data_IF_089857461131
#
_entry.id   IF_089857461131
#
_cell.length_a   1.000
_cell.length_b   1.000
_cell.length_c   1.000
_cell.angle_alpha   90.00
_cell.angle_beta   90.00
_cell.angle_gamma   90.00
#
_symmetry.space_group_name_H-M   'P 1'
#
loop_
_entity.id
_entity.type
_entity.pdbx_description
1 polymer ?
#
# COMPACT_ATOMS: atom_id res chain seq x y z
N UNK A 1 -11.04 -24.51 27.93
CA UNK A 1 -10.17 -24.45 27.39
C UNK A 1 -10.75 -23.08 26.02
N UNK A 2 -10.15 -21.68 26.82
CA UNK A 2 -10.47 -20.82 26.44
C UNK A 2 -9.48 -20.40 24.90
N UNK A 3 -10.03 -20.71 23.97
CA UNK A 3 -8.78 -19.78 22.88
C UNK A 3 -9.52 -18.77 22.69
N UNK A 4 -8.10 -17.79 22.98
CA UNK A 4 -7.67 -16.18 23.21
C UNK A 4 -7.43 -16.00 21.42
N UNK A 5 -8.69 -15.97 20.73
CA UNK A 5 -8.29 -15.06 19.36
C UNK A 5 -7.27 -13.81 19.41
N UNK A 6 -6.33 -13.95 19.66
CA UNK A 6 -5.46 -13.05 19.57
C UNK A 6 -5.59 -11.74 18.38
N UNK A 7 -6.47 -10.99 18.38
CA UNK A 7 -6.57 -9.68 17.35
C UNK A 7 -4.73 -9.10 17.03
N UNK A 8 -4.06 -9.09 16.12
CA UNK A 8 -3.08 -8.23 16.02
C UNK A 8 -3.08 -6.57 16.24
N UNK A 9 -2.79 -5.99 16.72
CA UNK A 9 -2.99 -4.39 16.75
C UNK A 9 -3.19 -3.74 15.67
N UNK A 10 -4.43 -3.35 15.67
CA UNK A 10 -4.69 -2.31 14.06
C UNK A 10 -3.72 -1.00 14.12
N UNK A 11 -2.71 -1.29 13.87
CA UNK A 11 -1.74 -0.14 13.68
C UNK A 11 -0.85 -0.54 12.28
N UNK A 12 -0.01 1.30 12.01
CA UNK A 12 0.73 1.64 10.51
C UNK A 12 1.98 1.40 11.42
N UNK A 13 2.97 0.84 10.64
CA UNK A 13 4.36 1.53 10.88
C UNK A 13 5.01 2.39 9.48
N UNK A 14 5.22 3.57 9.73
CA UNK A 14 6.07 4.41 8.63
C UNK A 14 7.49 4.31 9.23
N UNK A 15 8.28 3.80 8.13
CA UNK A 15 9.59 4.34 8.01
C UNK A 15 10.46 4.85 7.22
N UNK A 16 11.23 5.91 7.65
CA UNK A 16 12.33 7.10 7.11
C UNK A 16 13.23 7.04 7.51
N UNK A 17 14.30 7.83 6.39
CA UNK A 17 15.94 8.47 7.04
C UNK A 17 16.01 9.66 7.49
N UNK A 18 14.34 10.36 7.57
CA UNK A 18 14.38 11.40 8.04
C UNK A 18 13.47 11.86 9.15
N UNK A 19 13.81 11.52 10.09
CA UNK A 19 12.83 11.62 11.52
C UNK A 19 11.95 13.12 11.71
N UNK A 20 12.59 14.13 11.07
CA UNK A 20 11.11 15.09 10.90
C UNK A 20 10.06 15.00 10.14
N UNK A 21 10.14 13.99 8.60
CA UNK A 21 9.20 13.61 8.35
C UNK A 21 8.09 12.63 8.82
N UNK A 22 8.47 11.64 9.41
CA UNK A 22 7.64 10.88 10.93
C UNK A 22 7.03 11.95 11.46
N UNK A 23 7.70 13.37 12.41
CA UNK A 23 7.34 14.12 12.77
C UNK A 23 5.95 15.06 12.34
N UNK A 24 6.39 15.54 10.91
CA UNK A 24 4.93 15.78 10.28
C UNK A 24 3.99 15.01 9.69
N UNK A 25 4.76 14.10 9.70
CA UNK A 25 3.13 12.65 9.63
C UNK A 25 2.39 12.87 10.67
N UNK A 26 2.92 12.67 12.25
CA UNK A 26 1.96 12.36 13.51
C UNK A 26 1.51 14.10 13.58
N UNK A 27 1.87 15.08 13.29
CA UNK A 27 1.39 16.47 13.27
C UNK A 27 0.26 16.57 11.79
N UNK A 28 0.09 15.91 11.30
CA UNK A 28 -1.01 15.68 10.52
C UNK A 28 -0.68 15.98 9.10
N UNK A 29 0.59 16.21 8.77
CA UNK A 29 0.74 16.87 7.40
C UNK A 29 1.43 14.92 6.64
N UNK A 30 0.38 14.50 5.93
CA UNK A 30 0.67 13.06 4.97
C UNK A 30 1.21 13.41 3.85
N UNK A 31 2.82 13.11 3.41
CA UNK A 31 3.26 13.57 2.15
C UNK A 31 3.13 12.19 1.24
N UNK A 32 2.60 12.60 0.47
CA UNK A 32 2.05 11.20 -0.78
C UNK A 32 2.94 11.60 -1.89
N UNK A 33 3.78 10.33 -2.38
CA UNK A 33 4.34 10.43 -3.66
C UNK A 33 3.39 10.59 -4.91
N UNK A 34 3.88 10.61 -5.89
CA UNK A 34 3.02 9.96 -7.71
C UNK A 34 3.60 8.89 -7.72
N UNK A 35 2.43 8.33 -7.60
CA UNK A 35 2.41 6.70 -8.29
C UNK A 35 3.79 6.05 -9.30
N UNK A 36 4.13 7.06 -9.78
CA UNK A 36 4.96 7.50 -11.09
C UNK A 36 6.18 7.37 -10.49
N UNK A 37 6.67 8.12 -8.89
CA UNK A 37 8.07 8.00 -8.90
C UNK A 37 8.72 6.57 -8.40
N UNK A 38 7.58 5.40 -7.85
CA UNK A 38 8.22 4.43 -7.22
C UNK A 38 8.49 3.38 -8.68
N UNK A 39 8.26 3.06 -9.80
CA UNK A 39 8.34 2.86 -11.18
C UNK A 39 9.71 3.22 -11.29
N UNK A 40 10.36 5.00 -10.65
CA UNK A 40 11.70 5.36 -11.48
C UNK A 40 12.39 5.23 -10.49
N UNK A 41 11.84 4.59 -9.31
CA UNK A 41 13.30 4.07 -8.22
C UNK A 41 14.21 3.10 -8.95
N UNK A 42 15.84 2.64 -8.62
CA UNK A 42 16.24 2.05 -9.57
C UNK A 42 16.87 1.30 -8.52
N UNK A 43 16.28 1.21 -7.12
CA UNK A 43 16.70 1.10 -5.76
C UNK A 43 15.58 -0.63 -5.30
N UNK A 44 16.13 -1.49 -5.75
CA UNK A 44 15.55 -3.31 -5.26
C UNK A 44 14.37 -3.02 -4.36
N UNK A 45 14.83 -2.39 -3.14
CA UNK A 45 13.92 -2.53 -2.20
C UNK A 45 12.94 -1.64 -2.16
N UNK A 46 12.89 -0.47 -2.93
CA UNK A 46 11.56 0.59 -2.70
C UNK A 46 10.88 0.65 -4.23
N UNK A 47 11.47 -0.13 -5.11
CA UNK A 47 11.57 0.76 -6.85
C UNK A 47 10.58 -0.59 -6.96
N UNK A 48 9.23 -0.58 -7.71
CA UNK A 48 8.53 -1.49 -8.22
C UNK A 48 8.61 -1.29 -9.81
N UNK A 49 8.98 -1.99 -10.62
CA UNK A 49 8.58 -0.93 -12.35
C UNK A 49 7.35 -1.06 -12.62
N UNK A 50 6.62 -2.44 -11.64
CA UNK A 50 5.01 -2.42 -12.16
C UNK A 50 4.17 -1.80 -11.27
N UNK A 51 4.59 -0.90 -10.11
CA UNK A 51 3.99 -0.71 -9.38
C UNK A 51 2.79 0.19 -9.72
N UNK A 52 1.27 -0.17 -9.22
CA UNK A 52 0.28 0.52 -10.17
C UNK A 52 0.03 -0.03 -11.87
N UNK A 53 0.60 -1.33 -12.35
CA UNK A 53 0.06 -1.31 -13.82
C UNK A 53 -0.46 -2.92 -13.79
N UNK A 54 -1.36 -3.23 -14.54
CA UNK A 54 -1.45 -4.22 -14.59
C UNK A 54 -0.45 -5.26 -15.48
N UNK A 55 0.19 -6.00 -14.99
CA UNK A 55 1.02 -6.95 -16.15
C UNK A 55 0.53 -8.44 -16.36
N UNK A 56 0.42 -8.83 -17.59
CA UNK A 56 0.29 -10.43 -18.25
C UNK A 56 1.08 -10.67 -18.54
N UNK A 57 1.50 -11.59 -18.47
CA UNK A 57 2.76 -12.37 -18.84
C UNK A 57 2.32 -13.92 -19.61
N UNK A 58 3.33 -13.29 -20.78
CA UNK A 58 2.87 -14.73 -21.61
C UNK A 58 3.70 -16.34 -22.18
N UNK A 59 4.17 -16.90 -20.89
CA UNK A 59 5.28 -17.28 -20.67
C UNK A 59 4.74 -18.52 -21.19
N UNK A 60 3.61 -19.19 -21.14
CA UNK A 60 3.02 -20.47 -21.45
C UNK A 60 2.22 -20.09 -23.13
N UNK A 61 2.15 -19.43 -23.26
CA UNK A 61 0.97 -19.18 -24.16
C UNK A 61 1.79 -19.69 -25.93
N UNK A 62 2.14 -20.47 -26.41
CA UNK A 62 3.08 -20.63 -27.10
C UNK A 62 2.71 -21.13 -28.47
N UNK A 63 2.96 -20.05 -29.67
CA UNK A 63 2.08 -20.21 -30.59
C UNK A 63 0.80 -19.22 -30.97
N UNK A 64 0.61 -18.74 -29.70
CA UNK A 64 -0.69 -17.63 -30.06
C UNK A 64 -0.32 -16.50 -30.37
N UNK A 65 -1.43 -15.56 -30.98
CA UNK A 65 -1.23 -14.02 -31.48
C UNK A 65 -1.77 -13.31 -30.62
N UNK A 66 -1.25 -11.96 -30.16
CA UNK A 66 -2.24 -11.00 -29.78
C UNK A 66 -2.45 -10.02 -31.12
N UNK A 67 -3.35 -9.59 -31.30
CA UNK A 67 -3.94 -9.03 -32.27
C UNK A 67 -4.22 -7.54 -31.77
N UNK A 68 -3.93 -6.49 -32.57
CA UNK A 68 -3.62 -5.11 -32.09
C UNK A 68 -4.12 -3.96 -33.28
N UNK A 69 -4.83 -3.34 -33.32
CA UNK A 69 -5.98 -2.72 -34.24
C UNK A 69 -7.42 -2.33 -33.78
N UNK A 70 -8.40 -1.84 -34.54
CA UNK A 70 -9.53 -1.04 -34.86
C UNK A 70 -10.31 -2.54 -34.71
N UNK A 71 -11.50 -2.66 -34.28
CA UNK A 71 -12.71 -4.01 -33.88
C UNK A 71 -12.97 -4.05 -35.35
N UNK A 72 -13.25 -2.56 -35.99
CA UNK A 72 -14.11 -2.62 -37.18
C UNK A 72 -13.31 -3.15 -38.59
N UNK A 73 -11.95 -2.87 -38.47
CA UNK A 73 -11.53 -3.26 -39.53
C UNK A 73 -10.15 -4.01 -39.13
N UNK A 74 -10.53 -5.71 -39.21
CA UNK A 74 -9.88 -6.93 -39.00
C UNK A 74 -8.66 -6.75 -39.71
N UNK A 75 -8.72 -6.50 -40.83
CA UNK A 75 -7.58 -6.14 -41.42
C UNK A 75 -6.17 -5.31 -41.97
N UNK A 76 -6.81 -4.34 -40.62
CA UNK A 76 -5.60 -3.64 -40.26
C UNK A 76 -4.89 -4.08 -38.87
N UNK A 77 -5.68 -5.19 -38.42
CA UNK A 77 -4.87 -5.61 -37.18
C UNK A 77 -3.28 -6.29 -37.49
N UNK A 78 -2.81 -5.52 -36.35
CA UNK A 78 -1.33 -6.60 -36.17
C UNK A 78 -1.30 -7.28 -35.69
N UNK A 79 -0.73 -9.10 -36.08
CA UNK A 79 -0.53 -9.86 -35.42
C UNK A 79 0.60 -10.05 -34.59
N UNK A 80 1.02 -10.05 -33.58
CA UNK A 80 2.19 -10.05 -32.86
C UNK A 80 2.22 -11.68 -32.02
N UNK A 81 3.45 -12.50 -32.51
CA UNK A 81 3.36 -13.63 -32.08
C UNK A 81 3.33 -13.61 -29.93
N UNK A 82 3.14 -14.16 -29.06
CA UNK A 82 3.18 -14.10 -27.94
C UNK A 82 4.72 -14.59 -27.38
N UNK A 83 5.38 -15.84 -28.35
CA UNK A 83 6.68 -16.13 -28.14
C UNK A 83 7.53 -14.88 -28.04
N UNK A 84 7.55 -13.97 -28.67
CA UNK A 84 8.27 -12.57 -28.54
C UNK A 84 7.80 -11.88 -27.84
N UNK A 85 6.38 -11.95 -26.69
CA UNK A 85 6.56 -10.75 -25.54
C UNK A 85 6.33 -11.48 -24.05
N UNK A 86 7.32 -10.93 -23.65
CA UNK A 86 7.91 -11.66 -21.97
C UNK A 86 6.60 -10.76 -21.21
N UNK A 87 6.20 -9.43 -21.34
CA UNK A 87 5.23 -8.94 -20.50
C UNK A 87 5.12 -8.00 -21.36
N UNK A 88 3.54 -7.71 -20.89
CA UNK A 88 2.67 -6.67 -21.55
C UNK A 88 2.34 -5.84 -20.10
N UNK A 89 2.41 -4.63 -19.85
CA UNK A 89 2.08 -3.71 -19.15
C UNK A 89 0.65 -2.89 -19.32
N UNK A 90 -0.20 -3.08 -18.69
CA UNK A 90 -1.14 -1.84 -19.08
C UNK A 90 -1.41 -0.74 -18.19
N UNK A 91 -2.08 0.34 -18.10
CA UNK A 91 -1.55 1.46 -17.26
C UNK A 91 -3.14 2.42 -18.16
N UNK A 92 -3.62 3.64 -17.25
CA UNK A 92 -4.59 4.38 -17.70
C UNK A 92 -3.73 5.32 -17.83
N UNK A 93 -4.28 6.84 -18.46
CA UNK A 93 -4.23 8.31 -18.61
C UNK A 93 -3.97 8.57 -17.37
N UNK A 94 -2.62 9.47 -16.81
CA UNK A 94 -2.80 9.87 -15.67
C UNK A 94 -2.09 8.41 -14.34
N UNK A 95 -2.09 7.38 -14.33
CA UNK A 95 -1.99 6.88 -13.93
C UNK A 95 -0.30 7.08 -12.83
N UNK A 96 0.06 8.09 -13.73
CA UNK A 96 1.51 8.30 -12.79
C UNK A 96 1.88 9.03 -11.63
N UNK A 97 0.37 10.33 -11.67
CA UNK A 97 0.23 11.32 -10.99
C UNK A 97 -0.74 10.89 -9.94
N UNK A 98 -1.57 9.75 -9.50
CA UNK A 98 -1.96 9.43 -8.58
C UNK A 98 -1.24 9.97 -6.93
N UNK A 99 -1.58 11.03 -6.28
CA UNK A 99 -0.92 10.91 -4.64
C UNK A 99 -0.77 9.27 -4.03
N UNK A 100 -0.06 8.66 -3.66
CA UNK A 100 0.06 7.66 -2.84
C UNK A 100 1.45 7.32 -1.89
N UNK A 101 0.55 7.02 -0.85
CA UNK A 101 0.93 6.70 0.67
C UNK A 101 1.10 5.61 0.91
N UNK A 102 2.12 4.72 1.28
CA UNK A 102 2.57 4.13 1.80
C UNK A 102 2.86 3.65 3.41
N UNK A 103 2.28 2.43 3.74
CA UNK A 103 2.93 2.16 5.44
C UNK A 103 2.86 0.49 5.19
N UNK A 104 3.27 0.13 6.53
CA UNK A 104 3.47 -1.53 6.57
C UNK A 104 2.40 -1.84 8.02
N UNK A 105 1.17 -2.40 7.83
CA UNK A 105 0.49 -3.05 8.79
C UNK A 105 1.06 -3.62 10.06
N UNK A 106 0.85 -3.51 11.04
CA UNK A 106 1.21 -4.64 11.89
C UNK A 106 0.15 -5.83 12.33
N UNK A 107 0.97 -7.09 11.59
CA UNK A 107 0.37 -8.25 11.77
C UNK A 107 1.52 -9.54 11.69
N UNK A 108 0.70 -10.94 11.45
CA UNK A 108 1.83 -11.79 11.79
C UNK A 108 2.71 -12.18 10.95
N UNK A 109 2.62 -11.51 9.71
CA UNK A 109 4.03 -11.18 8.84
C UNK A 109 4.67 -10.78 9.04
N UNK A 110 4.85 -9.33 9.95
CA UNK A 110 6.46 -9.05 10.64
C UNK A 110 6.24 -8.80 12.36
N UNK A 111 4.90 -9.26 12.97
CA UNK A 111 5.68 -9.96 14.33
C UNK A 111 4.77 -11.16 14.62
N UNK A 112 6.17 -11.61 15.92
CA UNK A 112 6.20 -12.87 16.33
C UNK A 112 5.52 -12.79 17.78
N UNK A 113 4.41 -13.83 18.79
CA UNK A 113 4.62 -13.81 19.78
C UNK A 113 5.78 -14.07 20.58
N UNK A 114 6.31 -13.60 21.77
CA UNK A 114 7.17 -13.79 22.77
C UNK A 114 5.97 -14.19 23.77
N UNK A 115 5.37 -13.47 24.20
CA UNK A 115 4.81 -14.16 26.06
C UNK A 115 3.49 -14.24 25.18
N UNK A 116 2.57 -14.27 26.09
CA UNK A 116 1.20 -14.80 25.95
C UNK A 116 0.78 -12.83 25.68
N UNK A 117 1.23 -12.01 26.51
CA UNK A 117 0.96 -10.28 26.40
C UNK A 117 2.11 -10.08 25.63
N UNK A 118 2.69 -10.33 25.03
CA UNK A 118 3.96 -9.55 24.21
C UNK A 118 4.01 -10.05 22.60
N UNK A 119 3.72 -9.09 21.81
CA UNK A 119 4.76 -9.49 20.68
C UNK A 119 5.93 -8.70 20.30
N UNK A 120 6.59 -9.19 19.59
CA UNK A 120 7.75 -8.60 19.06
C UNK A 120 7.91 -8.43 17.52
N UNK A 121 8.81 -7.71 16.86
CA UNK A 121 8.97 -7.60 15.81
C UNK A 121 10.45 -8.93 14.97
N UNK A 122 9.61 -9.34 13.80
CA UNK A 122 10.71 -10.15 13.48
C UNK A 122 11.84 -9.74 13.32
N UNK A 123 13.20 -10.28 12.87
CA UNK A 123 14.29 -9.64 12.63
C UNK A 123 13.89 -9.56 11.73
N UNK A 124 13.99 -10.25 10.24
CA UNK A 124 13.68 -10.45 8.73
C UNK A 124 13.26 -9.02 8.14
N UNK A 125 12.12 -8.29 8.68
CA UNK A 125 11.43 -7.23 8.96
C UNK A 125 11.95 -5.91 9.49
N UNK A 126 12.76 -6.46 10.58
CA UNK A 126 13.70 -5.27 11.15
C UNK A 126 14.83 -4.90 10.23
N UNK A 127 15.40 -6.02 9.00
CA UNK A 127 16.73 -5.57 8.65
C UNK A 127 16.08 -5.32 7.45
N UNK A 128 15.21 -6.10 7.01
CA UNK A 128 14.83 -4.91 5.66
C UNK A 128 13.94 -3.46 5.31
N UNK A 129 13.53 -3.09 6.83
CA UNK A 129 13.11 -2.06 7.21
C UNK A 129 14.06 -1.34 7.16
N UNK A 130 15.50 -1.30 8.04
CA UNK A 130 16.47 -0.57 8.00
C UNK A 130 17.21 0.16 6.72
N UNK A 131 16.95 -0.96 5.42
CA UNK A 131 16.99 -0.26 3.96
C UNK A 131 16.48 0.36 3.61
N UNK A 132 14.81 0.70 4.11
CA UNK A 132 14.00 2.17 4.04
C UNK A 132 14.52 3.14 4.94
N UNK A 133 15.10 3.33 6.18
CA UNK A 133 15.46 4.27 6.63
C UNK A 133 16.01 3.71 8.36
N UNK A 134 16.08 4.50 8.78
CA UNK A 134 17.11 5.07 10.57
C UNK A 134 15.95 5.38 11.32
N UNK A 135 14.39 5.76 11.04
CA UNK A 135 13.62 5.94 12.24
C UNK A 135 12.20 5.86 11.66
N UNK A 136 11.38 5.04 12.60
CA UNK A 136 10.61 4.28 12.45
C UNK A 136 9.23 5.47 13.03
N UNK A 137 7.68 5.62 12.93
CA UNK A 137 6.96 5.64 13.93
C UNK A 137 5.82 4.86 13.41
N UNK A 138 5.15 4.25 14.85
CA UNK A 138 3.97 3.50 14.84
C UNK A 138 2.62 4.46 14.96
N UNK A 139 1.75 4.42 14.50
CA UNK A 139 0.34 4.92 15.10
C UNK A 139 -0.49 4.00 14.49
N UNK A 140 -2.23 4.73 15.23
CA UNK A 140 -3.32 4.16 15.12
C UNK A 140 -3.95 4.03 13.51
N UNK A 141 -4.21 2.72 12.82
CA UNK A 141 -4.69 3.07 11.56
C UNK A 141 -5.90 3.18 11.71
N UNK A 142 -7.07 3.22 12.62
CA UNK A 142 -8.07 3.80 12.89
C UNK A 142 -8.19 4.96 12.86
N UNK A 143 -7.50 5.96 13.41
CA UNK A 143 -7.53 7.11 13.57
C UNK A 143 -6.62 8.03 12.33
N UNK A 144 -5.50 7.28 11.78
CA UNK A 144 -5.48 7.71 10.60
C UNK A 144 -6.12 7.13 9.68
N UNK A 145 -6.98 6.52 9.20
CA UNK A 145 -7.70 6.55 8.35
C UNK A 145 -8.94 7.59 8.66
N UNK A 146 -9.02 7.50 9.41
CA UNK A 146 -10.86 8.44 9.65
C UNK A 146 -10.36 9.95 10.05
N UNK A 147 -9.20 10.44 9.88
CA UNK A 147 -8.37 11.38 9.83
C UNK A 147 -8.50 11.80 8.43
N UNK A 148 -8.17 11.03 7.43
CA UNK A 148 -8.27 10.49 6.04
C UNK A 148 -8.95 10.65 5.16
N UNK A 149 -10.25 10.23 5.54
CA UNK A 149 -11.18 10.44 5.52
C UNK A 149 -12.39 11.27 5.20
N UNK A 150 -11.87 12.28 6.68
CA UNK A 150 -12.81 13.90 7.10
C UNK A 150 -11.78 14.38 6.17
N UNK A 151 -10.47 14.49 5.74
CA UNK A 151 -9.80 15.17 4.82
C UNK A 151 -11.20 15.31 3.03
N UNK A 152 -10.91 13.84 3.12
CA UNK A 152 -11.18 13.33 1.71
C UNK A 152 -12.38 13.59 1.32
N UNK A 153 -13.86 14.22 2.67
CA UNK A 153 -14.68 14.51 2.59
C UNK A 153 -15.05 16.20 2.77
N UNK A 154 -14.26 16.71 3.31
CA UNK A 154 -14.09 18.08 3.49
C UNK A 154 -13.37 18.65 2.33
N UNK A 155 -12.65 17.81 1.71
CA UNK A 155 -11.85 18.35 -0.25
C UNK A 155 -12.88 17.75 -1.17
N UNK A 156 -13.77 17.13 -0.84
CA UNK A 156 -14.67 16.80 -2.03
C UNK A 156 -13.50 15.88 -2.82
N UNK A 157 -12.81 14.81 -2.26
CA UNK A 157 -12.02 14.07 -3.07
C UNK A 157 -12.42 12.71 -3.21
N UNK A 158 -12.09 11.98 -4.58
CA UNK A 158 -12.34 10.44 -3.53
C UNK A 158 -11.17 9.83 -3.09
N UNK A 159 -11.05 8.87 -3.15
CA UNK A 159 -9.99 7.51 -2.33
C UNK A 159 -9.92 6.14 -2.47
N UNK A 160 -9.14 5.57 -2.20
CA UNK A 160 -9.16 4.22 -2.03
C UNK A 160 -7.89 3.69 -1.29
N UNK A 161 -8.14 3.10 -0.20
CA UNK A 161 -7.58 2.67 0.96
C UNK A 161 -7.35 0.88 1.12
N UNK A 162 -6.27 0.03 1.68
CA UNK A 162 -6.38 -1.03 1.86
C UNK A 162 -4.56 -1.55 2.18
N UNK A 163 -5.04 -3.31 2.43
CA UNK A 163 -3.57 -3.75 2.28
C UNK A 163 -3.67 -4.19 0.74
N UNK A 164 -2.44 -4.36 0.41
CA UNK A 164 -1.64 -4.55 -0.59
C UNK A 164 -1.40 -6.17 -0.82
N UNK A 165 -2.31 -6.49 -1.94
CA UNK A 165 -2.50 -8.37 -2.40
C UNK A 165 -1.13 -8.24 -3.12
N UNK A 166 -0.72 -9.93 -2.47
CA UNK A 166 0.58 -10.15 -3.42
C UNK A 166 0.35 -11.31 -4.31
N UNK A 167 0.85 -11.38 -5.59
CA UNK A 167 0.77 -11.91 -6.13
C UNK A 167 2.00 -12.08 -7.38
N UNK A 168 1.82 -13.69 -7.80
CA UNK A 168 2.77 -13.73 -8.80
C UNK A 168 2.47 -13.30 -10.02
N UNK A 169 3.48 -12.20 -10.14
CA UNK A 169 3.74 -11.19 -11.66
C UNK A 169 2.95 -11.90 -12.84
N UNK A 170 4.16 -13.34 -12.81
CA UNK A 170 3.96 -14.12 -14.07
C UNK A 170 3.30 -14.97 -13.94
N UNK A 171 1.87 -14.92 -12.91
CA UNK A 171 0.83 -15.65 -13.64
C UNK A 171 -0.65 -15.35 -14.18
N UNK A 172 -0.96 -15.92 -14.84
CA UNK A 172 -2.07 -15.49 -15.21
C UNK A 172 -3.63 -14.78 -14.77
N UNK A 173 -3.38 -14.60 -13.30
CA UNK A 173 -4.18 -13.79 -12.43
C UNK A 173 -4.29 -12.17 -13.02
N UNK A 174 -3.59 -11.46 -13.55
CA UNK A 174 -3.29 -9.85 -13.65
C UNK A 174 -4.30 -10.08 -14.87
N UNK A 175 -5.05 -11.12 -15.86
CA UNK A 175 -5.98 -11.14 -16.66
C UNK A 175 -7.21 -10.46 -16.12
N UNK A 176 -7.65 -11.11 -14.94
CA UNK A 176 -9.12 -11.00 -14.22
C UNK A 176 -9.24 -9.43 -13.87
N UNK A 177 -8.06 -8.68 -13.67
CA UNK A 177 -8.34 -7.11 -13.43
C UNK A 177 -9.12 -6.21 -14.31
N UNK A 178 -8.70 -7.13 -15.72
CA UNK A 178 -9.14 -6.09 -17.10
C UNK A 178 -10.28 -6.73 -17.00
N UNK A 179 -11.30 -7.99 -16.78
CA UNK A 179 -12.06 -8.64 -17.54
C UNK A 179 -12.93 -8.73 -16.08
N UNK A 180 -13.13 -8.12 -14.70
CA UNK A 180 -13.75 -7.26 -13.90
C UNK A 180 -14.73 -6.21 -14.73
N UNK A 181 -15.94 -6.72 -14.54
CA UNK A 181 -17.03 -5.58 -14.66
C UNK A 181 -17.38 -4.73 -14.39
N UNK A 182 -17.21 -4.58 -12.78
CA UNK A 182 -16.72 -3.54 -11.93
C UNK A 182 -15.43 -2.65 -12.12
N UNK A 183 -14.70 -2.45 -13.14
CA UNK A 183 -13.36 -1.90 -13.29
C UNK A 183 -12.93 -1.20 -12.18
N UNK A 184 -12.73 -1.05 -11.38
CA UNK A 184 -12.10 0.01 -10.24
C UNK A 184 -10.62 0.05 -10.96
N UNK A 185 -10.24 1.03 -12.16
CA UNK A 185 -8.88 1.13 -12.10
C UNK A 185 -7.77 1.33 -11.29
N UNK A 186 -8.40 2.08 -10.17
CA UNK A 186 -7.69 1.70 -8.75
C UNK A 186 -6.95 0.71 -7.89
N UNK A 187 -7.25 -0.56 -8.62
CA UNK A 187 -7.30 -1.91 -7.93
C UNK A 187 -5.55 -2.40 -8.27
N UNK A 188 -4.99 -1.72 -9.46
CA UNK A 188 -3.82 -1.83 -9.66
C UNK A 188 -2.83 -1.13 -8.52
N UNK A 189 -3.26 -0.50 -7.31
CA UNK A 189 -2.10 0.32 -6.99
C UNK A 189 -2.14 -0.33 -5.43
N UNK A 190 -3.30 -1.61 -5.51
CA UNK A 190 -3.31 -2.31 -4.26
C UNK A 190 -2.94 -3.78 -4.53
N UNK A 191 -2.00 -4.25 -5.91
CA UNK A 191 -1.11 -5.53 -6.06
C UNK A 191 0.50 -5.28 -6.55
N UNK A 192 0.75 -6.02 -5.88
CA UNK A 192 2.65 -6.18 -5.66
C UNK A 192 2.91 -7.52 -6.12
N UNK A 193 4.04 -7.21 -6.42
CA UNK A 193 4.55 -9.66 -6.89
C UNK A 193 5.13 -9.82 -5.40
N UNK A 194 4.93 -11.01 -5.38
CA UNK A 194 5.28 -11.78 -4.23
C UNK A 194 6.46 -11.30 -3.72
N UNK A 195 7.61 -10.96 -4.23
CA UNK A 195 9.13 -10.60 -3.42
C UNK A 195 8.71 -9.75 -2.68
N UNK A 196 7.48 -8.57 -2.73
CA UNK A 196 7.76 -7.25 -1.90
C UNK A 196 6.94 -7.92 -0.59
N UNK A 197 6.17 -9.13 -0.79
CA UNK A 197 5.36 -9.37 0.53
C UNK A 197 5.79 -9.36 1.59
N UNK A 198 7.19 -9.48 2.03
CA UNK A 198 7.67 -9.03 3.23
C UNK A 198 7.44 -7.65 4.05
N UNK A 199 7.05 -6.69 3.09
CA UNK A 199 6.63 -5.28 3.16
C UNK A 199 5.65 -5.19 4.23
N UNK A 200 4.10 -5.70 4.08
CA UNK A 200 3.03 -5.64 4.50
C UNK A 200 2.42 -4.78 4.86
N UNK A 201 2.40 -4.30 3.06
CA UNK A 201 2.09 -2.69 2.92
C UNK A 201 0.79 -2.36 3.14
N UNK A 202 0.28 -1.55 3.46
CA UNK A 202 -0.89 -1.11 3.56
C UNK A 202 -0.86 0.54 2.77
N UNK A 203 -1.87 1.06 1.84
CA UNK A 203 -1.43 2.24 1.48
C UNK A 203 -3.03 3.34 1.24
N UNK A 204 -3.26 4.17 0.53
CA UNK A 204 -3.99 4.86 0.52
C UNK A 204 -3.68 5.61 -0.75
N UNK A 205 -4.35 6.22 -1.72
CA UNK A 205 -4.41 6.62 -2.96
C UNK A 205 -5.55 8.22 -2.98
N UNK A 206 -5.40 9.28 -3.90
CA UNK A 206 -6.17 10.17 -3.60
C UNK A 206 -6.79 10.29 -5.04
N UNK A 207 -8.08 11.06 -5.66
CA UNK A 207 -8.40 10.66 -6.92
C UNK A 207 -8.86 12.23 -6.60
N UNK A 208 -9.29 13.14 -7.71
CA UNK A 208 -10.01 14.33 -8.30
C UNK A 208 -10.44 13.76 -9.62
N UNK A 209 -11.96 14.35 -9.29
CA UNK A 209 -13.00 14.28 -10.12
C UNK A 209 -12.92 15.45 -11.04
N UNK A 210 -11.57 16.44 -10.92
CA UNK A 210 -11.69 17.65 -11.43
C UNK A 210 -10.33 17.52 -12.08
N UNK A 211 -9.11 18.26 -11.96
CA UNK A 211 -8.03 18.60 -12.00
C UNK A 211 -7.20 18.00 -11.46
N UNK A 212 -6.02 17.13 -11.73
CA UNK A 212 -5.07 16.50 -11.36
C UNK A 212 -4.69 16.92 -9.68
N UNK A 213 -4.47 16.29 -8.55
CA UNK A 213 -3.54 16.84 -7.49
C UNK A 213 -2.53 17.30 -7.54
N UNK A 214 -1.70 16.37 -8.32
CA UNK A 214 -0.19 16.74 -8.29
C UNK A 214 -0.01 17.29 -10.27
N UNK A 215 0.61 18.64 -9.96
CA UNK A 215 0.83 19.32 -11.16
C UNK A 215 1.53 18.55 -11.86
N UNK A 216 1.70 18.75 -13.22
CA UNK A 216 2.36 18.41 -14.13
C UNK A 216 4.36 18.67 -13.64
N UNK A 217 4.64 19.52 -13.26
CA UNK A 217 5.86 19.98 -12.61
C UNK A 217 6.14 18.94 -11.14
N UNK A 218 4.91 18.94 -10.19
CA UNK A 218 5.05 18.64 -8.88
C UNK A 218 5.16 16.95 -8.95
N UNK A 219 5.78 16.41 -7.62
CA UNK A 219 6.35 15.27 -7.65
C UNK A 219 5.55 14.48 -6.35
N UNK A 220 4.71 15.26 -5.65
CA UNK A 220 3.87 14.72 -4.52
C UNK A 220 3.28 15.61 -4.27
N UNK A 221 1.96 15.35 -3.55
CA UNK A 221 0.76 15.81 -2.76
C UNK A 221 0.85 16.28 -1.02
N UNK A 222 0.65 16.97 -0.44
CA UNK A 222 0.54 16.90 0.83
C UNK A 222 -1.14 17.49 1.55
N UNK A 223 -1.59 16.28 2.08
CA UNK A 223 -2.74 16.25 2.46
C UNK A 223 -2.53 17.10 4.18
N UNK A 224 -3.58 17.64 4.71
CA UNK A 224 -3.10 18.17 5.87
C UNK A 224 -4.36 17.38 6.39
N UNK A 225 -4.27 16.23 7.52
CA UNK A 225 -5.10 15.78 7.97
C UNK A 225 -5.30 16.77 9.94
N UNK A 226 -6.15 16.03 10.40
CA UNK A 226 -6.10 16.37 12.18
C UNK A 226 -4.39 15.92 12.69
N UNK A 227 -4.03 16.41 13.49
CA UNK A 227 -2.62 15.62 14.18
C UNK A 227 -3.27 14.44 14.83
N UNK A 228 -2.29 13.42 14.87
CA UNK A 228 -2.59 11.83 15.47
C UNK A 228 -2.59 12.01 17.06
N UNK A 229 -3.05 11.71 17.64
CA UNK A 229 -3.46 11.59 19.32
C UNK A 229 -2.71 10.94 20.27
N UNK A 230 -2.21 9.66 19.11
CA UNK A 230 -0.86 8.50 19.95
C UNK A 230 -0.31 8.51 18.76
N UNK A 231 1.23 8.09 18.81
CA UNK A 231 2.09 8.08 18.13
C UNK A 231 3.35 7.50 19.02
N UNK A 232 4.41 6.54 18.52
CA UNK A 232 5.57 6.17 19.21
C UNK A 232 6.63 6.28 18.07
N UNK A 233 7.24 7.31 18.30
CA UNK A 233 8.79 7.89 16.80
C UNK A 233 9.95 7.10 17.76
N UNK A 234 10.65 6.13 17.17
CA UNK A 234 12.15 5.66 17.56
C UNK A 234 12.97 5.56 16.60
N UNK A 235 14.71 5.06 16.50
CA UNK A 235 15.40 4.32 15.80
C UNK A 235 14.55 2.85 15.69
N UNK A 236 14.72 2.90 14.40
CA UNK A 236 14.29 1.23 13.82
C UNK A 236 15.25 0.20 14.64
N UNK A 237 15.98 0.15 14.58
CA UNK A 237 17.39 -0.64 15.56
C UNK A 237 16.45 -1.11 16.78
N UNK A 238 15.93 -0.03 17.61
CA UNK A 238 15.43 0.03 19.27
C UNK A 238 14.27 -1.33 19.13
N UNK A 239 13.58 -1.79 17.62
CA UNK A 239 12.86 -2.31 17.72
C UNK A 239 13.11 -3.96 17.67
N UNK A 240 14.41 -4.42 17.84
CA UNK A 240 15.21 -5.67 18.51
C UNK A 240 15.37 -5.49 19.77
N UNK A 241 14.72 -4.44 20.76
CA UNK A 241 15.04 -4.50 21.83
C UNK A 241 13.59 -4.77 22.49
N UNK A 242 12.87 -4.08 21.65
CA UNK A 242 11.23 -3.33 22.21
C UNK A 242 10.44 -4.59 21.93
N UNK A 243 9.39 -4.63 22.72
CA UNK A 243 8.15 -5.54 22.82
C UNK A 243 6.78 -4.83 22.41
N UNK A 244 6.15 -5.30 22.48
CA UNK A 244 4.64 -4.48 22.01
C UNK A 244 3.41 -5.47 23.05
N UNK A 245 3.37 -4.35 23.92
CA UNK A 245 2.65 -4.78 25.37
C UNK A 245 1.05 -5.08 24.75
N UNK A 246 0.52 -7.06 25.02
CA UNK A 246 -0.92 -6.64 24.62
C UNK A 246 -1.88 -6.58 26.06
N UNK A 247 -2.34 -5.05 26.40
CA UNK A 247 -3.00 -5.57 28.03
C UNK A 247 -4.72 -5.98 27.56
N UNK A 248 -4.78 -7.05 28.09
CA UNK A 248 -6.43 -7.53 28.49
C UNK A 248 -7.36 -6.18 28.58
N UNK A 249 -7.75 -5.79 28.02
CA UNK A 249 -8.83 -5.09 27.82
C UNK A 249 -10.09 -5.38 29.02
N UNK A 250 -10.27 -5.45 30.17
CA UNK A 250 -11.24 -5.73 31.26
C UNK A 250 -12.91 -5.02 30.45
N UNK A 251 -13.06 -6.27 29.95
CA UNK A 251 -15.06 -6.25 29.68
C UNK A 251 -16.07 -5.46 30.66
N UNK A 252 -15.12 -5.01 32.07
CA UNK A 252 -15.88 -3.98 32.86
C UNK A 252 -15.64 -2.71 32.21
N UNK A 253 -14.46 -2.37 31.52
CA UNK A 253 -13.90 -0.70 30.96
C UNK A 253 -14.54 -0.05 29.77
N UNK A 254 -14.96 -1.28 29.53
CA UNK A 254 -16.71 -0.91 27.99
C UNK A 254 -17.66 -0.18 28.29
N UNK A 255 -17.82 0.63 29.13
CA UNK A 255 -18.69 1.54 29.06
C UNK A 255 -19.29 2.03 28.13
N UNK A 256 -20.62 1.73 27.66
CA UNK A 256 -21.55 1.91 26.68
C UNK A 256 -21.76 3.26 25.92
N UNK A 257 -20.65 3.74 25.03
CA UNK A 257 -20.87 4.84 24.32
C UNK A 257 -20.11 4.93 22.97
N UNK A 258 -20.54 3.67 22.16
CA UNK A 258 -20.42 3.40 21.27
C UNK A 258 -21.42 2.38 20.26
N UNK A 259 -22.25 3.01 20.13
CA UNK A 259 -23.08 2.36 18.98
C UNK A 259 -24.61 3.04 18.96
N UNK A 260 -25.03 4.30 18.33
CA UNK A 260 -25.96 4.73 18.02
C UNK A 260 -25.82 5.78 16.92
N UNK A 261 -25.68 5.65 16.05
CA UNK A 261 -26.40 6.55 14.60
C UNK A 261 -25.53 6.05 13.21
#
# INVERSE_FOLDING_TARGET
>A
MKVFQYEFPDMLIKVSNNRKYLEDLCAGKVYMNESGYFRKLEDTYRGDKFDGKCVISFENHTGEFMELGPEESPEERIKIPLDFIQNFTVGFKGDNKIPLYCCSQLSEHILRKETEFSLKFKEEFISEMEQFGSYYAIFSKVEFLQNMLDYIDDNQLGGKWGAVSYVDIHSEYHIEILNDENRNQYNVFFKKDLSYQWQNEWRIILVSSGAPLIGENDHHFVASIKPLSWFHIGHIRELRDNSIEIKEVDDSEVDGNVLRQ
#
